data_IF_934487063824
#
_entry.id   IF_934487063824
#
_cell.length_a   1.000
_cell.length_b   1.000
_cell.length_c   1.000
_cell.angle_alpha   90.00
_cell.angle_beta   90.00
_cell.angle_gamma   90.00
#
_symmetry.space_group_name_H-M   'P 1'
#
loop_
_entity.id
_entity.type
_entity.pdbx_description
1 polymer ?
#
# COMPACT_ATOMS: atom_id res chain seq x y z
N UNK A 1 34.17 -4.68 24.06
CA UNK A 1 33.09 -4.59 23.01
C UNK A 1 33.97 -3.10 22.84
N UNK A 2 34.67 -1.68 22.68
CA UNK A 2 35.01 -0.96 22.52
C UNK A 2 36.57 -1.23 21.44
N UNK A 3 37.31 -2.14 21.62
CA UNK A 3 38.52 -2.63 21.05
C UNK A 3 37.76 -3.33 19.30
N UNK A 4 36.70 -4.37 19.57
CA UNK A 4 36.24 -4.84 18.67
C UNK A 4 35.32 -3.89 17.62
N UNK A 5 34.38 -2.72 18.18
CA UNK A 5 34.25 -1.53 17.19
C UNK A 5 35.13 -0.74 16.94
N UNK A 6 36.08 -0.85 17.51
CA UNK A 6 37.57 0.41 17.10
C UNK A 6 38.17 -0.09 15.54
N UNK A 7 38.39 -1.51 15.43
CA UNK A 7 38.69 -2.62 14.57
C UNK A 7 37.78 -2.46 13.46
N UNK A 8 36.62 -2.31 13.67
CA UNK A 8 35.13 -2.69 12.73
C UNK A 8 35.41 -1.31 12.05
N UNK A 9 35.65 -0.29 12.53
CA UNK A 9 35.53 1.24 11.71
C UNK A 9 37.09 1.31 11.10
N UNK A 10 38.04 0.48 11.73
CA UNK A 10 39.54 0.80 11.40
C UNK A 10 39.82 0.09 9.67
N UNK A 11 39.12 -1.26 9.60
CA UNK A 11 38.95 -1.67 8.14
C UNK A 11 37.82 -2.40 7.83
N UNK A 12 36.83 -1.62 7.48
CA UNK A 12 35.45 -1.31 6.47
C UNK A 12 35.53 -2.72 5.99
N UNK A 13 36.59 -2.63 4.92
CA UNK A 13 36.74 -3.78 3.84
C UNK A 13 36.62 -5.26 4.46
N UNK A 14 38.16 -5.55 5.21
CA UNK A 14 38.40 -6.80 6.05
C UNK A 14 37.46 -7.61 6.53
N UNK A 15 37.08 -6.50 7.12
CA UNK A 15 35.66 -6.69 8.04
C UNK A 15 34.42 -7.43 7.86
N UNK A 16 33.80 -6.71 6.32
CA UNK A 16 32.86 -6.95 5.45
C UNK A 16 33.18 -8.08 4.60
N UNK A 17 34.50 -8.12 4.00
CA UNK A 17 34.95 -9.63 2.99
C UNK A 17 34.70 -10.98 4.11
N UNK A 18 35.42 -10.65 5.28
CA UNK A 18 35.35 -11.87 6.25
C UNK A 18 34.12 -12.17 6.80
N UNK A 19 32.90 -10.87 6.75
CA UNK A 19 32.23 -11.19 7.56
C UNK A 19 30.70 -11.99 6.53
N UNK A 20 30.82 -11.35 5.12
CA UNK A 20 30.10 -12.56 3.67
C UNK A 20 30.80 -13.66 3.89
N UNK A 21 32.24 -14.20 4.09
CA UNK A 21 32.28 -15.11 3.69
C UNK A 21 32.40 -16.90 4.65
N UNK A 22 32.00 -15.69 5.70
CA UNK A 22 31.87 -17.10 6.99
C UNK A 22 30.36 -17.15 6.77
N UNK A 23 29.21 -16.22 6.35
CA UNK A 23 28.14 -16.27 6.12
C UNK A 23 27.70 -17.12 5.20
N UNK A 24 28.46 -17.17 4.44
CA UNK A 24 28.22 -18.24 3.43
C UNK A 24 28.57 -19.11 3.55
N UNK A 25 29.52 -19.57 4.08
CA UNK A 25 29.91 -21.21 4.48
C UNK A 25 29.62 -21.33 5.78
N UNK A 26 28.77 -20.57 6.48
CA UNK A 26 27.94 -21.08 7.76
C UNK A 26 26.60 -21.58 7.35
N UNK A 27 25.70 -20.99 5.97
CA UNK A 27 24.79 -21.14 5.17
C UNK A 27 24.62 -22.31 4.49
N UNK A 28 25.96 -22.87 3.80
CA UNK A 28 26.10 -24.01 3.10
C UNK A 28 26.03 -25.16 4.56
N UNK A 29 26.90 -24.85 5.35
CA UNK A 29 27.05 -26.33 6.21
C UNK A 29 25.80 -26.23 7.39
N UNK A 30 24.79 -25.26 7.51
CA UNK A 30 23.48 -25.24 7.58
C UNK A 30 22.36 -25.99 6.71
N UNK A 31 22.55 -25.89 5.78
CA UNK A 31 22.04 -26.57 4.59
C UNK A 31 22.36 -27.98 4.47
N UNK A 32 23.27 -28.32 4.34
CA UNK A 32 23.81 -29.42 4.51
C UNK A 32 23.58 -30.58 5.48
N UNK A 33 23.60 -30.15 6.87
CA UNK A 33 23.34 -29.96 8.45
C UNK A 33 21.19 -30.27 7.97
N UNK A 34 20.60 -30.01 7.11
CA UNK A 34 18.90 -29.77 7.60
C UNK A 34 18.57 -31.02 6.71
N UNK A 35 18.85 -30.79 5.37
CA UNK A 35 18.94 -31.42 3.98
C UNK A 35 19.32 -32.99 3.80
N UNK A 36 20.78 -33.14 4.69
CA UNK A 36 21.54 -34.42 4.77
C UNK A 36 20.54 -35.42 4.94
N UNK A 37 19.60 -35.51 5.31
CA UNK A 37 18.67 -36.81 5.90
C UNK A 37 18.10 -37.72 4.79
N UNK A 38 17.71 -37.16 3.16
CA UNK A 38 17.16 -38.06 2.72
C UNK A 38 18.06 -38.85 1.41
N UNK A 39 18.88 -37.90 1.00
CA UNK A 39 19.77 -38.81 -0.57
C UNK A 39 21.15 -38.76 0.27
N UNK A 40 21.86 -39.79 0.32
CA UNK A 40 23.17 -40.57 0.12
C UNK A 40 24.75 -39.41 0.67
N UNK A 41 24.96 -39.31 1.74
CA UNK A 41 26.52 -39.69 2.26
C UNK A 41 26.34 -39.14 3.50
N UNK A 42 26.90 -39.97 4.90
CA UNK A 42 27.14 -39.81 6.18
C UNK A 42 28.74 -38.47 6.34
N UNK A 43 28.07 -37.62 6.21
CA UNK A 43 28.85 -36.48 6.67
C UNK A 43 28.76 -34.84 6.11
N UNK A 44 29.67 -33.98 6.43
CA UNK A 44 29.51 -33.12 5.79
C UNK A 44 30.62 -32.75 4.87
N UNK A 45 30.30 -32.40 3.54
CA UNK A 45 31.08 -32.16 2.50
C UNK A 45 32.00 -30.92 2.70
N UNK A 46 33.00 -30.52 3.06
CA UNK A 46 33.87 -29.64 3.35
C UNK A 46 34.36 -29.01 1.55
N UNK A 47 34.54 -29.81 0.86
CA UNK A 47 34.81 -29.66 -0.04
C UNK A 47 34.32 -28.71 -0.92
N UNK A 48 32.61 -28.87 -1.27
CA UNK A 48 31.44 -27.94 -1.48
C UNK A 48 31.08 -26.77 -0.58
N UNK A 49 31.72 -26.73 1.05
CA UNK A 49 31.98 -25.84 1.91
C UNK A 49 32.64 -24.53 1.09
N UNK A 50 33.71 -25.45 0.94
CA UNK A 50 35.39 -24.59 0.35
C UNK A 50 34.88 -24.17 -0.83
N UNK A 51 34.46 -24.98 -1.55
CA UNK A 51 33.70 -23.90 -3.44
C UNK A 51 32.53 -22.92 -2.92
N UNK A 52 31.81 -22.87 -1.75
CA UNK A 52 31.00 -21.77 -1.59
C UNK A 52 31.78 -20.65 -0.75
N UNK A 53 32.50 -21.37 -0.22
CA UNK A 53 33.59 -20.12 0.58
C UNK A 53 34.18 -19.34 -0.58
N UNK A 54 34.96 -19.77 -1.08
CA UNK A 54 35.57 -18.92 -2.44
C UNK A 54 34.86 -18.49 -3.55
N UNK A 55 33.38 -18.23 -3.60
CA UNK A 55 32.90 -18.23 -4.78
C UNK A 55 32.20 -17.09 -3.76
N UNK A 56 31.97 -16.86 -2.50
CA UNK A 56 31.46 -15.96 -1.32
C UNK A 56 32.86 -14.71 -1.66
N UNK A 57 33.93 -15.05 -0.92
CA UNK A 57 35.12 -14.45 -0.76
C UNK A 57 35.47 -13.81 -2.24
N UNK A 58 35.59 -14.53 -3.42
CA UNK A 58 35.99 -13.88 -4.13
C UNK A 58 35.36 -12.86 -4.88
N UNK A 59 34.07 -13.46 -5.12
CA UNK A 59 32.84 -12.38 -5.86
C UNK A 59 32.07 -11.62 -5.26
N UNK A 60 31.23 -12.44 -4.36
CA UNK A 60 30.07 -12.03 -3.42
C UNK A 60 30.14 -10.64 -2.56
N UNK A 61 31.42 -11.06 -1.52
CA UNK A 61 32.39 -9.92 -0.42
C UNK A 61 32.31 -9.08 -1.62
N UNK A 62 33.28 -9.07 -2.35
CA UNK A 62 34.01 -7.51 -2.98
C UNK A 62 32.66 -6.72 -3.69
N UNK A 63 31.89 -7.22 -4.69
CA UNK A 63 30.91 -6.92 -5.44
C UNK A 63 30.20 -6.15 -4.37
N UNK A 64 29.62 -6.60 -3.19
CA UNK A 64 28.63 -6.11 -2.01
C UNK A 64 29.12 -5.21 -1.60
N UNK A 65 30.50 -4.55 -1.16
CA UNK A 65 31.03 -3.84 -0.68
C UNK A 65 30.87 -2.54 -1.76
N UNK A 66 31.51 -3.23 -3.04
CA UNK A 66 32.01 -1.53 -3.72
C UNK A 66 30.42 -0.93 -4.39
N UNK A 67 29.45 -2.07 -5.04
CA UNK A 67 27.96 -1.88 -4.74
C UNK A 67 27.55 -0.83 -3.93
N UNK A 68 27.41 -1.77 -2.69
CA UNK A 68 26.60 -0.87 -1.72
C UNK A 68 27.53 0.83 -1.71
N UNK A 69 28.79 1.06 -1.61
CA UNK A 69 29.59 2.39 -1.86
C UNK A 69 28.72 3.03 -2.87
N UNK A 70 29.09 3.03 -4.31
CA UNK A 70 28.44 3.19 -5.41
C UNK A 70 26.70 3.69 -5.54
N UNK A 71 26.32 2.61 -4.80
CA UNK A 71 24.58 3.04 -4.91
C UNK A 71 24.34 4.02 -3.24
N UNK A 72 25.10 4.16 -2.14
CA UNK A 72 25.22 5.36 -1.56
C UNK A 72 25.45 6.47 -2.22
N UNK A 73 26.34 6.48 -3.04
CA UNK A 73 26.98 7.91 -3.82
C UNK A 73 26.61 8.20 -5.02
N UNK A 74 25.10 7.42 -5.87
CA UNK A 74 24.19 7.43 -6.47
C UNK A 74 22.81 7.89 -6.00
N UNK A 75 22.81 7.79 -4.86
CA UNK A 75 21.63 8.31 -3.96
C UNK A 75 21.64 8.50 -2.97
N UNK A 76 22.33 9.66 -2.70
CA UNK A 76 22.28 10.12 -1.40
C UNK A 76 21.20 10.81 -0.74
N UNK A 77 21.51 10.28 1.06
CA UNK A 77 20.30 10.31 1.49
C UNK A 77 19.67 9.01 2.56
N UNK A 78 18.87 9.31 3.79
CA UNK A 78 18.43 8.04 4.23
C UNK A 78 17.09 8.81 4.41
N UNK A 79 16.19 9.27 3.24
CA UNK A 79 14.49 9.04 3.20
C UNK A 79 14.09 8.10 2.52
N UNK A 80 12.80 7.61 2.87
CA UNK A 80 12.26 6.77 2.44
C UNK A 80 12.29 6.33 0.61
N UNK A 81 12.15 8.00 -0.29
CA UNK A 81 12.24 7.95 -1.53
C UNK A 81 13.55 7.11 -1.58
N UNK A 82 14.20 7.29 -1.30
CA UNK A 82 15.98 7.48 -1.36
C UNK A 82 16.27 5.76 -1.17
N UNK A 83 15.50 5.35 -0.15
CA UNK A 83 15.38 4.14 0.63
C UNK A 83 14.91 2.97 -0.41
N UNK A 84 13.35 3.42 -0.84
CA UNK A 84 13.17 2.89 -1.98
C UNK A 84 13.70 2.81 -3.19
N UNK A 85 14.33 3.40 -3.74
CA UNK A 85 15.13 3.68 -4.90
C UNK A 85 16.26 2.91 -4.86
N UNK A 86 17.04 2.73 -3.89
CA UNK A 86 18.32 2.05 -3.56
C UNK A 86 17.81 0.26 -3.46
N UNK A 87 16.44 0.01 -2.99
CA UNK A 87 16.29 -1.47 -3.02
C UNK A 87 15.99 -1.57 -4.29
N UNK A 88 14.69 -0.89 -5.23
CA UNK A 88 14.80 -0.76 -6.48
C UNK A 88 16.09 -1.02 -7.32
N UNK A 89 16.58 -0.32 -7.08
CA UNK A 89 18.46 -0.95 -7.90
C UNK A 89 18.62 -1.76 -7.70
N UNK A 90 18.60 -2.13 -6.35
CA UNK A 90 19.67 -3.39 -5.92
C UNK A 90 18.88 -4.91 -6.46
N UNK A 91 17.47 -4.52 -6.41
CA UNK A 91 16.92 -5.87 -6.92
C UNK A 91 16.62 -6.24 -8.37
N UNK A 92 17.08 -4.98 -9.21
CA UNK A 92 16.66 -5.05 -10.48
C UNK A 92 18.20 -5.34 -11.11
N UNK A 93 19.46 -4.88 -10.29
CA UNK A 93 20.92 -5.37 -10.88
C UNK A 93 21.48 -6.01 -10.32
N UNK A 94 21.39 -5.69 -9.00
CA UNK A 94 22.89 -6.57 -8.26
C UNK A 94 22.12 -7.72 -7.65
N UNK A 95 20.87 -7.88 -7.60
CA UNK A 95 19.95 -9.38 -7.17
C UNK A 95 20.41 -10.26 -8.52
N UNK A 96 19.99 -10.56 -10.02
CA UNK A 96 20.70 -10.86 -11.32
C UNK A 96 21.76 -11.11 -11.15
N UNK A 97 23.05 -10.23 -10.65
CA UNK A 97 23.87 -10.50 -11.29
C UNK A 97 24.60 -11.19 -10.09
N UNK A 98 24.37 -11.04 -9.09
CA UNK A 98 24.99 -11.97 -7.76
C UNK A 98 24.54 -13.57 -8.28
N UNK A 99 23.25 -13.83 -7.97
CA UNK A 99 22.67 -15.28 -8.52
C UNK A 99 23.15 -15.87 -9.86
N UNK A 100 23.48 -14.87 -10.77
CA UNK A 100 24.17 -15.18 -12.19
C UNK A 100 25.68 -15.76 -11.66
N UNK A 101 26.22 -14.52 -11.08
CA UNK A 101 27.90 -14.67 -10.85
C UNK A 101 27.80 -16.71 -9.63
N UNK A 102 26.90 -16.35 -8.75
CA UNK A 102 27.28 -17.66 -8.01
C UNK A 102 27.11 -18.97 -8.61
N UNK A 103 25.69 -19.66 -9.41
CA UNK A 103 25.67 -20.51 -9.97
C UNK A 103 26.52 -20.89 -11.04
N UNK A 104 27.21 -19.74 -11.73
CA UNK A 104 28.12 -20.07 -12.94
C UNK A 104 29.72 -19.91 -11.88
N UNK A 105 29.69 -19.36 -10.95
CA UNK A 105 31.14 -19.69 -10.33
C UNK A 105 31.15 -20.95 -9.44
N UNK A 106 30.14 -21.50 -9.16
CA UNK A 106 30.04 -22.81 -8.33
C UNK A 106 30.00 -23.75 -9.42
N UNK A 107 29.47 -23.83 -10.76
CA UNK A 107 29.53 -24.65 -11.78
C UNK A 107 30.99 -24.86 -12.35
N UNK A 108 31.63 -23.58 -12.28
CA UNK A 108 33.34 -23.73 -12.79
C UNK A 108 34.04 -24.52 -11.91
N UNK A 109 33.59 -24.01 -10.41
CA UNK A 109 34.57 -25.02 -9.30
C UNK A 109 33.93 -26.30 -9.35
N UNK A 110 33.13 -26.71 -9.90
CA UNK A 110 32.95 -28.32 -10.20
C UNK A 110 32.98 -29.14 -10.91
N UNK A 111 33.55 -28.05 -12.19
CA UNK A 111 34.17 -28.23 -13.67
C UNK A 111 33.09 -29.46 -14.33
N UNK A 112 32.03 -28.81 -14.42
CA UNK A 112 30.88 -29.17 -15.24
C UNK A 112 31.23 -29.06 -16.51
N UNK A 113 30.67 -30.09 -17.36
CA UNK A 113 31.28 -30.20 -19.09
C UNK A 113 30.14 -28.47 -19.48
N UNK A 114 29.33 -27.93 -18.79
CA UNK A 114 28.43 -27.30 -19.57
C UNK A 114 28.09 -26.10 -18.21
N UNK A 115 28.68 -25.26 -18.01
CA UNK A 115 28.69 -23.93 -17.11
C UNK A 115 27.52 -23.71 -16.73
N UNK A 116 26.52 -23.60 -18.19
CA UNK A 116 25.51 -22.29 -17.86
C UNK A 116 24.59 -23.35 -17.76
N UNK A 117 24.44 -24.61 -17.98
CA UNK A 117 22.85 -25.40 -17.69
C UNK A 117 22.19 -25.09 -16.18
N UNK A 118 23.22 -25.60 -15.15
CA UNK A 118 22.52 -24.64 -14.15
C UNK A 118 21.77 -23.50 -13.75
N UNK A 119 22.72 -22.91 -14.22
CA UNK A 119 22.50 -21.36 -14.40
C UNK A 119 21.10 -21.04 -15.20
N UNK A 120 20.50 -21.90 -16.60
CA UNK A 120 19.60 -21.73 -17.41
C UNK A 120 18.49 -22.03 -16.62
N UNK A 121 18.56 -23.80 -15.98
CA UNK A 121 17.26 -23.55 -14.96
C UNK A 121 17.22 -23.56 -13.91
N UNK A 122 18.07 -22.91 -13.15
CA UNK A 122 18.03 -22.44 -11.97
C UNK A 122 17.77 -20.96 -11.63
N UNK A 123 18.38 -20.39 -12.11
CA UNK A 123 18.50 -18.54 -12.44
C UNK A 123 17.03 -18.21 -12.73
N UNK A 124 16.13 -18.81 -13.24
CA UNK A 124 14.45 -18.41 -13.12
C UNK A 124 13.82 -18.65 -11.72
N UNK A 125 14.01 -19.73 -11.52
CA UNK A 125 13.42 -20.37 -10.19
C UNK A 125 14.20 -19.63 -9.00
N UNK A 126 14.94 -19.20 -8.33
CA UNK A 126 15.89 -17.91 -7.94
C UNK A 126 15.23 -17.02 -7.66
N UNK A 127 15.25 -16.36 -9.34
CA UNK A 127 14.58 -14.78 -9.47
C UNK A 127 13.25 -14.52 -9.41
N UNK A 128 12.63 -15.74 -9.57
CA UNK A 128 11.46 -15.49 -9.15
C UNK A 128 10.76 -15.93 -7.72
N UNK A 129 11.46 -16.92 -6.91
CA UNK A 129 11.62 -16.91 -5.57
C UNK A 129 11.98 -15.14 -5.02
N UNK A 130 12.74 -14.78 -5.23
CA UNK A 130 13.25 -13.31 -4.54
C UNK A 130 12.28 -12.44 -4.95
N UNK A 131 11.73 -12.15 -6.18
CA UNK A 131 10.49 -11.25 -6.34
C UNK A 131 9.47 -11.76 -6.06
N UNK A 132 8.57 -12.81 -5.89
CA UNK A 132 7.87 -12.86 -4.77
C UNK A 132 7.96 -12.73 -3.04
N UNK A 133 8.67 -12.95 -2.75
CA UNK A 133 9.25 -12.68 -1.37
C UNK A 133 8.93 -11.05 -0.79
N UNK A 134 9.80 -10.07 -1.94
CA UNK A 134 9.70 -9.01 -1.92
C UNK A 134 8.25 -8.19 -2.36
N UNK A 135 7.38 -8.94 -3.01
CA UNK A 135 5.86 -8.52 -3.40
C UNK A 135 5.06 -8.92 -2.62
N UNK A 136 4.11 -8.20 -1.32
CA UNK A 136 2.99 -8.76 -0.56
C UNK A 136 2.07 -9.43 -1.30
N UNK A 137 1.57 -10.33 -1.06
CA UNK A 137 0.14 -11.74 -1.80
C UNK A 137 -0.38 -10.08 -2.55
N UNK A 138 -0.88 -9.15 -2.29
CA UNK A 138 -1.74 -8.64 -2.89
C UNK A 138 -1.28 -7.34 -3.95
N UNK A 139 -0.43 -6.97 -4.01
CA UNK A 139 0.79 -6.25 -4.96
C UNK A 139 0.78 -7.47 -5.98
N UNK A 140 1.31 -8.46 -5.96
CA UNK A 140 1.10 -9.48 -6.81
C UNK A 140 0.74 -9.46 -8.10
N UNK A 141 -0.26 -9.24 -8.25
CA UNK A 141 -0.98 -8.78 -9.81
C UNK A 141 -1.14 -7.85 -10.28
N UNK A 142 -0.87 -6.83 -9.40
CA UNK A 142 -0.14 -5.14 -9.64
C UNK A 142 1.45 -5.40 -10.28
N UNK A 143 2.06 -6.32 -10.14
CA UNK A 143 3.67 -5.98 -10.39
C UNK A 143 3.70 -6.70 -11.50
N UNK A 144 2.74 -8.04 -11.96
CA UNK A 144 2.53 -8.65 -12.98
C UNK A 144 2.27 -8.66 -14.23
N UNK A 145 0.44 -7.35 -13.87
CA UNK A 145 -0.05 -6.54 -14.63
C UNK A 145 0.74 -6.08 -15.17
N UNK A 146 1.97 -4.96 -14.34
CA UNK A 146 2.72 -3.66 -14.64
C UNK A 146 4.07 -4.73 -16.04
N UNK A 147 4.37 -5.45 -15.58
CA UNK A 147 5.26 -6.34 -16.27
C UNK A 147 4.73 -6.82 -17.68
N UNK A 148 3.40 -7.08 -17.47
CA UNK A 148 2.74 -7.59 -18.77
C UNK A 148 2.46 -6.37 -19.37
N UNK A 149 1.77 -4.98 -18.85
CA UNK A 149 1.84 -4.15 -19.61
C UNK A 149 3.04 -3.17 -20.02
N UNK A 150 4.16 -3.60 -19.92
CA UNK A 150 5.54 -2.89 -20.37
C UNK A 150 5.86 -3.69 -21.75
N UNK A 151 5.85 -5.24 -21.39
CA UNK A 151 5.72 -6.17 -22.47
C UNK A 151 4.86 -5.92 -23.79
N UNK A 152 3.79 -5.32 -23.27
CA UNK A 152 2.83 -5.44 -24.53
C UNK A 152 2.70 -4.20 -25.29
N UNK A 153 3.21 -2.87 -24.36
CA UNK A 153 3.84 -1.59 -25.10
C UNK A 153 4.97 -2.07 -25.74
N UNK A 154 6.21 -3.17 -25.33
CA UNK A 154 7.32 -3.15 -26.24
C UNK A 154 7.23 -4.28 -27.63
N UNK A 155 5.90 -4.95 -27.40
CA UNK A 155 5.42 -5.91 -28.33
C UNK A 155 4.32 -4.57 -29.57
N UNK A 156 4.06 -4.04 -28.94
CA UNK A 156 3.49 -3.03 -30.17
C UNK A 156 4.11 -2.05 -30.48
N UNK A 157 5.39 -1.97 -29.76
CA UNK A 157 6.31 -0.96 -30.84
C UNK A 157 7.47 -1.95 -31.51
N UNK A 158 7.46 -2.77 -31.37
CA UNK A 158 7.91 -3.80 -32.59
C UNK A 158 7.44 -4.19 -33.68
N UNK A 159 5.62 -4.15 -33.30
CA UNK A 159 4.50 -4.37 -34.51
C UNK A 159 4.60 -2.94 -35.27
N UNK A 160 4.83 -1.81 -34.23
CA UNK A 160 4.87 -0.49 -35.26
C UNK A 160 5.91 -0.33 -35.96
N UNK A 161 7.38 -1.02 -35.27
CA UNK A 161 8.51 -0.94 -36.68
C UNK A 161 7.83 -1.86 -38.14
N UNK A 162 7.59 -3.16 -37.59
CA UNK A 162 7.21 -3.84 -38.64
C UNK A 162 6.09 -3.11 -39.82
N UNK A 163 5.29 -2.45 -39.05
CA UNK A 163 4.25 -2.00 -40.30
C UNK A 163 5.11 -0.39 -40.77
N UNK A 164 6.01 -0.37 -40.08
CA UNK A 164 6.84 0.65 -40.97
C UNK A 164 7.83 0.55 -41.83
N UNK A 165 8.69 -0.75 -41.56
CA UNK A 165 9.39 -1.26 -42.86
C UNK A 165 8.35 -2.17 -43.59
N UNK A 166 7.35 -2.44 -43.56
CA UNK A 166 6.53 -2.49 -44.92
C UNK A 166 6.15 -1.76 -45.54
N UNK A 167 5.72 -0.47 -45.11
CA UNK A 167 5.16 0.72 -45.88
C UNK A 167 6.81 1.74 -46.41
N UNK A 168 7.84 1.38 -45.16
CA UNK A 168 9.42 1.42 -46.18
C UNK A 168 9.96 1.20 -47.51
N UNK A 169 9.77 -0.13 -47.37
CA UNK A 169 10.45 -0.98 -48.29
C UNK A 169 9.46 -0.51 -49.73
N UNK A 170 8.33 -0.30 -49.88
CA UNK A 170 7.78 -0.06 -51.30
C UNK A 170 8.03 1.16 -51.83
N UNK A 171 8.74 2.06 -51.21
CA UNK A 171 9.10 3.36 -52.03
C UNK A 171 10.80 3.71 -52.58
N UNK A 172 11.40 2.47 -52.98
CA UNK A 172 12.63 2.48 -53.71
C UNK A 172 12.53 1.58 -55.35
N UNK A 173 12.07 2.17 -56.42
CA UNK A 173 11.93 1.42 -58.03
C UNK A 173 13.60 1.12 -58.17
N UNK A 174 13.78 0.30 -59.88
CA UNK A 174 12.65 0.67 -60.21
C UNK A 174 12.95 -0.49 -61.71
N UNK A 175 11.95 -0.67 -62.41
CA UNK A 175 11.86 -1.18 -63.83
C UNK A 175 12.55 -2.77 -64.52
N UNK A 176 11.92 -3.76 -65.15
CA UNK A 176 11.76 -3.94 -66.36
C UNK A 176 11.14 -5.67 -66.96
N UNK A 177 10.62 -5.64 -67.67
CA UNK A 177 10.53 -7.04 -68.33
C UNK A 177 9.53 -8.05 -68.17
N UNK A 178 8.33 -7.79 -68.23
CA UNK A 178 7.29 -8.73 -69.07
C UNK A 178 7.80 -10.20 -69.97
N UNK A 179 6.67 -10.88 -69.72
CA UNK A 179 5.88 -11.60 -70.81
C UNK A 179 4.28 -12.47 -70.38
N UNK A 180 3.35 -12.04 -70.72
CA UNK A 180 2.22 -13.46 -71.38
C UNK A 180 2.24 -13.97 -70.30
N UNK A 181 0.27 -14.54 -70.30
CA UNK A 181 -0.96 -13.95 -70.91
C UNK A 181 -1.89 -15.53 -70.92
N UNK A 182 -2.91 -15.10 -71.16
CA UNK A 182 -3.99 -13.99 -71.95
C UNK A 182 -5.03 -14.10 -70.94
N UNK A 183 -6.10 -12.63 -71.74
CA UNK A 183 -7.84 -13.02 -71.12
C UNK A 183 -8.43 -13.94 -71.51
N UNK A 184 -9.96 -13.91 -70.64
CA UNK A 184 -11.07 -14.41 -71.50
C UNK A 184 -12.06 -13.27 -70.46
N UNK A 185 -12.62 -12.57 -70.97
CA UNK A 185 -14.02 -11.71 -71.14
C UNK A 185 -14.71 -11.55 -70.04
N UNK A 186 -15.48 -10.61 -69.43
CA UNK A 186 -16.67 -10.40 -69.56
C UNK A 186 -17.03 -8.71 -69.66
N UNK A 187 -17.12 -8.12 -70.56
CA UNK A 187 -17.94 -7.11 -70.63
C UNK A 187 -19.71 -7.22 -70.43
N UNK A 188 -20.41 -6.80 -69.67
CA UNK A 188 -21.64 -6.53 -69.78
C UNK A 188 -22.41 -5.69 -68.26
N UNK A 189 -22.94 -4.25 -68.70
CA UNK A 189 -23.62 -3.90 -68.61
C UNK A 189 -23.51 -3.16 -66.91
N UNK A 190 -23.25 -2.23 -67.29
CA UNK A 190 -23.92 -0.66 -67.37
C UNK A 190 -25.20 -0.71 -66.13
N UNK A 191 -25.07 0.61 -65.80
CA UNK A 191 -26.10 1.37 -64.41
C UNK A 191 -26.20 0.80 -63.30
N UNK A 192 -25.71 1.43 -62.51
CA UNK A 192 -26.33 2.14 -61.40
C UNK A 192 -25.58 2.81 -60.16
N UNK A 193 -26.01 3.95 -59.35
CA UNK A 193 -24.94 4.55 -58.47
C UNK A 193 -23.84 5.11 -58.74
N UNK A 194 -23.85 6.05 -59.86
CA UNK A 194 -23.27 7.69 -59.67
C UNK A 194 -23.60 8.07 -58.10
N UNK A 195 -22.86 8.99 -57.46
CA UNK A 195 -22.45 9.84 -56.49
C UNK A 195 -23.58 9.86 -55.21
N UNK A 196 -22.37 8.73 -54.22
CA UNK A 196 -22.66 9.36 -52.81
C UNK A 196 -21.79 8.86 -51.81
N UNK A 197 -20.01 8.11 -52.00
CA UNK A 197 -19.55 7.82 -51.92
C UNK A 197 -18.59 9.16 -51.00
N UNK A 198 -19.44 9.76 -50.10
CA UNK A 198 -18.81 10.88 -49.17
C UNK A 198 -18.04 9.93 -48.40
N UNK A 199 -16.67 10.25 -48.38
CA UNK A 199 -15.31 9.90 -47.52
C UNK A 199 -15.84 10.52 -46.00
N UNK A 200 -16.71 9.76 -45.34
CA UNK A 200 -16.96 9.92 -43.77
C UNK A 200 -15.58 10.48 -43.39
N UNK A 201 -15.12 11.48 -43.74
CA UNK A 201 -13.67 12.67 -42.90
C UNK A 201 -14.41 12.16 -41.35
N UNK A 202 -13.57 11.94 -40.52
CA UNK A 202 -13.95 11.47 -39.04
C UNK A 202 -14.10 13.13 -38.98
N UNK A 203 -14.80 13.74 -38.25
CA UNK A 203 -15.24 15.34 -37.50
C UNK A 203 -14.63 14.93 -36.69
N UNK A 204 -13.42 16.25 -36.73
CA UNK A 204 -12.16 16.58 -35.74
C UNK A 204 -12.96 16.68 -34.26
N UNK A 205 -12.36 15.62 -33.48
CA UNK A 205 -13.45 15.61 -31.72
C UNK A 205 -12.84 16.65 -31.40
N UNK A 206 -13.81 17.44 -31.40
CA UNK A 206 -14.00 19.10 -31.04
C UNK A 206 -13.93 18.72 -29.60
N UNK A 207 -12.73 19.26 -28.70
CA UNK A 207 -12.33 19.50 -27.18
C UNK A 207 -13.88 19.51 -26.23
N UNK A 208 -14.31 18.88 -25.48
CA UNK A 208 -15.44 19.15 -24.52
C UNK A 208 -14.86 19.79 -24.00
N UNK A 209 -15.71 21.13 -23.33
CA UNK A 209 -15.32 21.70 -22.00
C UNK A 209 -16.35 21.64 -21.44
N UNK A 210 -15.80 20.64 -19.98
CA UNK A 210 -15.95 20.60 -19.22
C UNK A 210 -15.02 20.80 -17.95
N UNK A 211 -16.03 21.01 -16.85
CA UNK A 211 -14.88 21.49 -15.48
C UNK A 211 -14.49 19.81 -15.01
N UNK A 212 -13.43 19.66 -15.18
CA UNK A 212 -12.93 18.20 -14.43
C UNK A 212 -12.47 18.66 -13.26
N UNK A 213 -12.43 19.67 -12.42
CA UNK A 213 -11.81 20.10 -11.32
C UNK A 213 -12.56 19.37 -9.54
N UNK A 214 -13.46 18.69 -9.44
CA UNK A 214 -14.19 18.09 -8.89
C UNK A 214 -14.76 16.93 -9.37
N UNK A 215 -14.24 16.47 -10.19
CA UNK A 215 -14.49 14.92 -10.69
C UNK A 215 -14.30 13.57 -10.15
N UNK A 216 -12.66 14.11 -9.69
CA UNK A 216 -12.31 12.88 -8.34
C UNK A 216 -12.78 13.65 -6.71
N UNK A 217 -13.83 12.59 -6.54
CA UNK A 217 -14.68 12.43 -4.83
C UNK A 217 -13.70 12.18 -4.01
N UNK A 218 -13.18 13.08 -2.91
CA UNK A 218 -12.80 12.89 -1.96
C UNK A 218 -13.13 12.05 -0.27
N UNK A 219 -13.08 10.74 -0.96
CA UNK A 219 -13.90 9.98 0.59
C UNK A 219 -13.09 8.95 0.89
N UNK A 220 -13.03 8.62 1.96
CA UNK A 220 -12.24 6.87 2.07
C UNK A 220 -12.79 5.87 1.57
N UNK A 221 -12.45 5.06 0.95
CA UNK A 221 -13.00 3.32 0.13
C UNK A 221 -12.49 2.57 1.41
N UNK A 222 -11.49 2.55 2.08
CA UNK A 222 -11.23 1.54 3.25
C UNK A 222 -10.28 2.60 4.22
N UNK A 223 -10.21 1.54 5.78
CA UNK A 223 -9.47 2.28 6.87
C UNK A 223 -7.94 2.37 6.70
N UNK A 224 -7.31 3.43 6.62
CA UNK A 224 -5.93 3.53 6.43
C UNK A 224 -4.95 3.19 7.13
N UNK A 225 -5.53 2.52 8.51
CA UNK A 225 -5.42 1.26 9.47
C UNK A 225 -4.81 0.14 8.98
N UNK A 226 -3.66 -0.53 9.72
CA UNK A 226 -3.27 -1.70 9.03
C UNK A 226 -3.68 -2.84 10.50
N UNK A 227 -4.51 -2.52 11.13
CA UNK A 227 -5.40 -3.44 12.37
C UNK A 227 -5.58 -4.21 11.84
N UNK A 228 -5.77 -5.85 11.76
CA UNK A 228 -6.36 -6.72 11.00
C UNK A 228 -7.73 -6.95 11.84
N UNK A 229 -7.97 -6.75 12.97
CA UNK A 229 -9.56 -6.95 13.34
C UNK A 229 -10.16 -6.10 12.72
N UNK A 230 -9.92 -4.50 12.90
CA UNK A 230 -10.43 -3.53 11.81
C UNK A 230 -10.74 -4.55 10.50
N UNK A 231 -9.80 -4.79 9.67
CA UNK A 231 -9.85 -4.97 8.35
C UNK A 231 -10.74 -5.94 8.39
N UNK A 232 -10.90 -6.50 8.92
CA UNK A 232 -12.15 -8.34 9.17
C UNK A 232 -13.32 -7.78 9.47
N UNK A 233 -13.74 -7.00 10.12
CA UNK A 233 -14.88 -5.97 10.53
C UNK A 233 -15.21 -5.51 9.25
N UNK A 234 -14.52 -4.26 8.49
CA UNK A 234 -14.63 -3.85 7.00
C UNK A 234 -14.73 -5.01 6.40
N UNK A 235 -14.51 -5.77 6.41
CA UNK A 235 -14.94 -7.13 5.12
C UNK A 235 -16.42 -7.69 5.37
N UNK A 236 -16.76 -8.13 6.86
CA UNK A 236 -17.86 -8.32 6.94
C UNK A 236 -18.88 -7.26 6.87
N UNK A 237 -18.75 -5.59 7.21
CA UNK A 237 -19.97 -4.80 6.57
C UNK A 237 -19.63 -4.68 5.41
N UNK A 238 -18.98 -4.96 4.62
CA UNK A 238 -18.86 -4.36 3.06
C UNK A 238 -19.52 -5.57 2.95
N UNK A 239 -19.76 -7.01 2.88
CA UNK A 239 -20.40 -8.46 2.53
C UNK A 239 -22.11 -7.75 3.11
N UNK A 240 -22.38 -7.28 4.14
CA UNK A 240 -23.54 -6.94 4.60
C UNK A 240 -23.81 -5.61 4.10
N UNK A 241 -23.36 -4.72 3.83
CA UNK A 241 -23.95 -3.45 2.78
C UNK A 241 -24.32 -3.25 1.87
N UNK A 242 -23.50 -4.98 0.91
CA UNK A 242 -23.64 -4.91 -0.37
C UNK A 242 -25.34 -5.89 -0.38
N UNK A 243 -25.19 -7.34 0.15
CA UNK A 243 -26.23 -7.94 0.32
C UNK A 243 -27.80 -7.46 1.37
N UNK A 244 -27.70 -7.06 2.31
CA UNK A 244 -28.67 -6.55 3.23
C UNK A 244 -29.25 -5.13 2.55
N UNK A 245 -29.61 -4.38 1.54
CA UNK A 245 -30.07 -3.56 1.39
C UNK A 245 -30.92 -2.22 2.54
N UNK A 246 -29.59 -2.33 3.98
CA UNK A 246 -30.00 -1.54 4.76
C UNK A 246 -28.95 -0.70 4.73
N UNK A 247 -29.51 0.76 5.21
CA UNK A 247 -28.85 1.51 5.07
C UNK A 247 -27.88 1.74 5.92
N UNK A 248 -28.17 1.34 7.65
CA UNK A 248 -27.60 1.34 8.84
C UNK A 248 -25.98 0.94 8.17
N UNK A 249 -25.95 0.09 7.86
CA UNK A 249 -25.07 -1.27 7.18
C UNK A 249 -23.83 -0.31 6.61
N UNK A 250 -24.32 0.32 5.67
CA UNK A 250 -23.74 1.78 4.67
C UNK A 250 -23.19 2.92 5.61
N UNK A 251 -24.02 3.07 6.64
CA UNK A 251 -23.15 4.10 7.78
C UNK A 251 -22.33 3.30 8.97
N UNK A 252 -22.64 2.03 9.17
CA UNK A 252 -21.12 1.96 9.82
C UNK A 252 -19.88 1.41 9.09
N UNK A 253 -20.22 1.24 8.07
CA UNK A 253 -19.14 0.33 6.89
C UNK A 253 -18.10 1.83 6.48
N UNK A 254 -18.89 3.03 6.52
CA UNK A 254 -18.52 4.33 6.52
C UNK A 254 -17.88 4.85 7.68
N UNK A 255 -18.24 4.85 8.67
CA UNK A 255 -17.99 4.85 10.36
C UNK A 255 -16.62 4.46 10.61
N UNK A 256 -16.14 2.95 10.26
CA UNK A 256 -15.19 2.18 10.50
C UNK A 256 -13.86 2.49 9.23
N UNK A 257 -14.62 2.73 8.47
CA UNK A 257 -12.92 3.79 7.94
C UNK A 257 -12.78 5.37 7.86
N UNK A 258 -13.75 6.28 9.40
CA UNK A 258 -12.93 7.02 9.61
C UNK A 258 -11.57 7.34 10.48
N UNK A 259 -10.96 8.48 10.15
CA UNK A 259 -10.02 8.45 11.34
C UNK A 259 -10.56 8.41 12.72
N UNK A 260 -9.42 8.24 13.69
CA UNK A 260 -9.60 8.75 15.19
C UNK A 260 -10.10 9.69 15.40
N UNK A 261 -9.67 10.81 15.25
CA UNK A 261 -10.64 12.36 14.87
C UNK A 261 -11.97 12.36 14.64
N UNK A 262 -12.34 11.87 13.97
CA UNK A 262 -13.46 11.88 13.34
C UNK A 262 -14.70 10.53 13.95
N UNK A 263 -13.79 9.69 14.74
CA UNK A 263 -15.07 8.88 15.80
C UNK A 263 -14.62 9.05 17.22
N UNK A 264 -14.77 10.06 17.83
CA UNK A 264 -14.80 11.00 18.97
C UNK A 264 -15.09 9.31 19.92
N UNK A 265 -14.52 9.75 21.35
CA UNK A 265 -15.42 8.69 22.34
C UNK A 265 -16.27 9.47 22.97
N UNK A 266 -17.11 8.32 23.24
CA UNK A 266 -18.49 8.91 23.71
C UNK A 266 -18.15 8.45 25.48
N UNK A 267 -19.10 9.24 26.40
CA UNK A 267 -19.30 8.87 27.74
C UNK A 267 -20.21 8.13 27.95
N UNK A 268 -20.40 7.45 29.01
CA UNK A 268 -21.76 6.74 29.26
C UNK A 268 -22.94 7.39 29.78
N UNK A 269 -22.21 8.67 30.42
CA UNK A 269 -22.85 10.37 30.58
C UNK A 269 -24.32 10.40 29.48
N UNK A 270 -23.43 10.46 28.19
CA UNK A 270 -24.28 10.91 27.29
C UNK A 270 -24.80 9.71 26.47
N UNK A 271 -23.99 8.88 26.69
CA UNK A 271 -25.32 7.19 26.43
C UNK A 271 -26.43 7.72 26.89
N UNK A 272 -26.46 7.28 27.90
CA UNK A 272 -27.67 7.09 29.29
C UNK A 272 -28.56 8.25 28.73
N UNK A 273 -28.25 9.63 28.32
CA UNK A 273 -29.08 10.77 28.14
C UNK A 273 -30.13 10.35 26.68
N UNK A 274 -28.76 10.00 25.98
CA UNK A 274 -29.74 9.64 24.12
C UNK A 274 -30.58 8.61 24.52
N UNK A 275 -30.35 7.78 25.37
CA UNK A 275 -31.26 6.70 25.69
C UNK A 275 -32.26 6.71 26.29
N UNK A 276 -32.24 7.65 27.04
CA UNK A 276 -33.38 8.04 27.65
C UNK A 276 -34.49 8.90 26.94
N UNK A 277 -34.46 8.65 25.53
CA UNK A 277 -34.97 9.50 25.03
C UNK A 277 -36.40 8.34 24.42
N UNK A 278 -37.72 9.35 24.52
CA UNK A 278 -38.75 8.43 24.13
C UNK A 278 -38.94 7.74 22.59
N UNK A 279 -39.53 6.37 22.71
CA UNK A 279 -39.51 5.49 21.57
C UNK A 279 -38.03 4.72 21.55
N UNK A 280 -37.08 5.11 22.75
CA UNK A 280 -35.87 4.30 22.17
C UNK A 280 -35.29 3.17 23.55
N UNK A 281 -36.41 2.78 24.26
CA UNK A 281 -36.14 1.76 25.23
C UNK A 281 -35.93 0.27 24.55
N UNK A 282 -35.22 -0.48 25.69
CA UNK A 282 -34.69 -1.96 24.85
C UNK A 282 -33.92 -1.88 23.87
N UNK A 283 -33.48 -0.94 22.98
CA UNK A 283 -32.90 -0.78 22.18
C UNK A 283 -30.88 -1.23 22.48
N UNK A 284 -30.08 -1.37 21.31
CA UNK A 284 -28.88 -1.34 21.09
C UNK A 284 -28.39 -0.57 21.06
N UNK A 285 -27.38 0.09 21.80
CA UNK A 285 -26.83 1.75 21.59
C UNK A 285 -25.51 1.14 20.84
N UNK A 286 -25.00 1.84 19.75
CA UNK A 286 -24.45 1.23 18.46
C UNK A 286 -23.53 2.21 18.35
N UNK A 287 -22.25 2.22 19.11
CA UNK A 287 -20.91 3.13 18.90
C UNK A 287 -19.91 2.86 18.15
N UNK A 288 -19.18 3.47 16.93
CA UNK A 288 -18.58 3.10 15.94
C UNK A 288 -16.68 4.01 17.04
N UNK A 289 -16.70 3.13 17.23
CA UNK A 289 -15.87 4.56 17.99
C UNK A 289 -15.39 3.41 19.59
N UNK A 290 -15.17 4.22 20.65
CA UNK A 290 -14.74 4.12 21.94
C UNK A 290 -15.86 4.57 22.93
N UNK A 291 -16.00 3.65 24.45
CA UNK A 291 -17.34 3.90 24.85
C UNK A 291 -16.06 4.25 26.68
N UNK A 292 -16.49 5.25 26.95
CA UNK A 292 -15.60 6.19 28.26
C UNK A 292 -16.13 6.41 29.27
N UNK A 293 -16.28 5.70 30.54
CA UNK A 293 -16.20 5.86 31.87
C UNK A 293 -16.86 7.68 32.10
N UNK A 294 -17.26 7.95 33.20
CA UNK A 294 -18.11 9.08 33.80
C UNK A 294 -18.06 8.86 35.04
N UNK A 295 -17.34 9.48 35.44
CA UNK A 295 -17.30 9.34 37.27
C UNK A 295 -18.60 10.37 37.77
N UNK A 296 -18.92 11.12 37.15
CA UNK A 296 -19.78 12.23 38.02
C UNK A 296 -20.82 11.43 38.03
N UNK A 297 -21.72 10.66 37.39
CA UNK A 297 -22.60 9.67 37.49
C UNK A 297 -22.79 8.58 38.37
N UNK A 298 -23.70 8.18 39.23
CA UNK A 298 -23.13 6.90 40.05
C UNK A 298 -24.45 6.04 39.46
N UNK A 299 -25.39 6.06 38.92
CA UNK A 299 -26.71 5.11 38.78
C UNK A 299 -26.64 5.08 37.40
N UNK A 300 -26.50 3.78 36.73
CA UNK A 300 -26.22 3.30 35.63
C UNK A 300 -27.71 2.52 35.07
N UNK A 301 -28.55 2.78 34.68
CA UNK A 301 -29.32 2.09 33.53
C UNK A 301 -28.49 0.37 33.00
N UNK A 302 -29.81 -0.35 33.06
CA UNK A 302 -29.49 -1.67 31.97
C UNK A 302 -29.15 -1.19 30.88
N UNK A 303 -28.44 -1.27 30.26
CA UNK A 303 -27.78 -1.08 28.51
C UNK A 303 -27.45 -1.79 27.84
N UNK A 304 -27.99 -2.20 26.58
CA UNK A 304 -27.42 -3.29 25.60
C UNK A 304 -26.04 -2.31 24.65
N UNK A 305 -25.02 -2.41 24.88
CA UNK A 305 -24.53 -1.57 24.07
C UNK A 305 -23.32 -2.77 22.79
N UNK A 306 -23.05 -2.08 22.01
CA UNK A 306 -22.08 -2.49 20.81
C UNK A 306 -20.98 -1.08 20.87
N UNK A 307 -19.57 -1.74 20.91
CA UNK A 307 -18.77 -0.69 20.38
C UNK A 307 -17.00 -1.21 20.26
N UNK A 308 -16.11 -0.73 18.89
CA UNK A 308 -14.98 -1.16 19.20
C UNK A 308 -14.29 -1.23 20.09
N UNK A 309 -14.40 -0.39 21.27
CA UNK A 309 -13.85 -0.30 22.07
C UNK A 309 -14.32 -0.03 23.36
N UNK A 310 -14.14 -0.29 24.63
CA UNK A 310 -14.96 -0.21 25.82
C UNK A 310 -14.13 0.14 27.03
N UNK A 311 -13.60 1.15 27.62
CA UNK A 311 -12.61 0.99 28.95
C UNK A 311 -13.15 0.41 29.72
N UNK A 312 -12.16 -0.11 30.73
CA UNK A 312 -12.33 -0.78 31.57
C UNK A 312 -13.36 -0.82 33.19
N UNK A 313 -13.03 0.44 33.36
CA UNK A 313 -14.37 1.19 34.02
C UNK A 313 -15.54 1.29 33.62
N UNK A 314 -15.59 1.82 32.14
CA UNK A 314 -17.16 1.68 31.65
C UNK A 314 -17.80 0.49 31.78
N UNK A 315 -16.40 -0.99 31.51
CA UNK A 315 -17.22 -2.19 30.94
C UNK A 315 -17.63 -2.45 32.61
N UNK A 316 -16.93 -2.53 33.57
CA UNK A 316 -17.13 -3.07 34.98
C UNK A 316 -18.68 -2.67 35.06
N UNK A 317 -19.02 -0.97 35.55
CA UNK A 317 -19.83 -0.13 35.67
C UNK A 317 -21.38 -0.80 34.79
N UNK A 318 -20.79 -1.17 33.34
CA UNK A 318 -22.22 -1.63 32.91
C UNK A 318 -22.40 -2.89 33.13
N UNK A 319 -21.67 -4.33 33.09
CA UNK A 319 -21.76 -5.64 33.47
C UNK A 319 -22.56 -5.30 35.10
N UNK A 320 -21.80 -4.57 36.15
CA UNK A 320 -22.55 -4.79 37.15
C UNK A 320 -24.09 -4.08 37.14
N UNK A 321 -24.30 -3.40 36.22
CA UNK A 321 -25.89 -2.83 36.08
C UNK A 321 -26.46 -3.85 35.29
N UNK A 322 -26.08 -4.72 35.14
CA UNK A 322 -27.10 -5.88 34.49
C UNK A 322 -26.87 -5.73 32.78
N UNK A 323 -26.15 -4.64 32.75
CA UNK A 323 -26.20 -4.44 30.82
C UNK A 323 -25.41 -5.76 30.29
N UNK A 324 -25.34 -5.28 28.82
CA UNK A 324 -24.49 -6.30 27.79
C UNK A 324 -23.43 -5.36 26.84
N UNK A 325 -22.30 -5.30 26.78
CA UNK A 325 -21.40 -5.19 25.96
C UNK A 325 -20.92 -6.28 25.05
N UNK A 326 -21.69 -5.98 23.73
CA UNK A 326 -21.58 -6.51 22.53
C UNK A 326 -20.02 -6.16 21.53
N UNK A 327 -19.63 -7.02 20.57
CA UNK A 327 -18.92 -6.95 19.75
C UNK A 327 -19.23 -6.53 18.67
N UNK A 328 -19.06 -5.90 17.19
CA UNK A 328 -19.81 -5.49 16.10
C UNK A 328 -19.83 -7.05 15.22
N UNK A 329 -19.34 -7.97 15.29
CA UNK A 329 -19.40 -9.21 14.84
C UNK A 329 -20.77 -10.08 15.77
N UNK A 330 -20.60 -9.58 16.70
CA UNK A 330 -22.05 -9.93 17.97
C UNK A 330 -22.86 -9.56 17.06
N UNK A 331 -23.20 -7.86 17.12
CA UNK A 331 -24.05 -7.11 16.75
C UNK A 331 -24.47 -7.97 15.40
N UNK A 332 -23.66 -8.19 14.84
CA UNK A 332 -23.85 -8.45 12.70
C UNK A 332 -24.69 -9.64 12.63
N UNK A 333 -24.24 -10.80 14.14
CA UNK A 333 -25.06 -11.96 14.16
C UNK A 333 -26.65 -11.37 14.63
N UNK A 334 -26.83 -10.82 15.56
CA UNK A 334 -28.10 -10.27 16.77
C UNK A 334 -29.31 -9.60 15.61
N UNK A 335 -28.94 -8.91 14.89
CA UNK A 335 -29.12 -7.79 13.74
C UNK A 335 -28.39 -7.49 12.70
N UNK A 336 -28.60 -8.33 11.63
CA UNK A 336 -27.64 -8.06 10.43
C UNK A 336 -28.58 -7.01 9.12
N UNK A 337 -30.21 -6.72 9.87
CA UNK A 337 -30.48 -5.56 8.97
C UNK A 337 -30.04 -4.05 10.17
N UNK A 338 -29.85 -4.47 11.44
CA UNK A 338 -29.91 -3.14 11.66
C UNK A 338 -30.89 -2.81 13.09
N UNK A 339 -31.95 -3.32 12.90
CA UNK A 339 -33.28 -3.42 13.71
C UNK A 339 -33.21 -3.34 15.23
N UNK A 340 -33.67 -2.75 15.48
CA UNK A 340 -33.51 -2.39 17.52
C UNK A 340 -32.22 -1.88 17.45
N UNK A 341 -31.76 -0.85 16.86
CA UNK A 341 -30.45 0.07 17.06
C UNK A 341 -30.61 1.68 16.96
N UNK A 342 -29.37 2.09 17.77
CA UNK A 342 -29.59 3.70 17.79
C UNK A 342 -28.23 3.51 17.45
N UNK A 343 -27.86 4.21 16.71
CA UNK A 343 -26.53 4.79 15.72
C UNK A 343 -26.06 6.02 16.89
N UNK A 344 -24.92 6.04 17.45
CA UNK A 344 -24.84 7.61 18.29
C UNK A 344 -23.16 7.71 17.81
N UNK A 345 -22.90 8.53 18.04
CA UNK A 345 -21.41 9.82 17.93
C UNK A 345 -21.34 10.56 18.82
N UNK A 346 -20.15 10.34 19.50
CA UNK A 346 -19.73 11.11 20.11
C UNK A 346 -19.52 13.05 19.57
N UNK A 347 -19.24 13.94 20.62
CA UNK A 347 -19.16 15.61 20.03
C UNK A 347 -18.08 15.44 19.63
N UNK A 348 -17.84 15.23 17.65
CA UNK A 348 -16.82 15.76 17.15
C UNK A 348 -16.17 17.28 17.35
N UNK A 349 -16.64 18.16 17.51
CA UNK A 349 -16.06 19.45 17.79
C UNK A 349 -15.89 19.50 19.27
N UNK A 350 -16.04 18.67 20.48
CA UNK A 350 -15.28 18.82 21.45
C UNK A 350 -13.77 18.84 21.73
N UNK A 351 -13.06 18.79 20.36
CA UNK A 351 -11.87 19.36 20.87
C UNK A 351 -11.21 20.10 20.73
N UNK A 352 -10.42 20.64 21.43
CA UNK A 352 -9.76 22.25 21.54
C UNK A 352 -9.04 22.85 20.37
N UNK A 353 -8.72 21.72 19.62
CA UNK A 353 -8.58 22.30 17.96
C UNK A 353 -9.45 23.38 16.91
N UNK A 354 -10.80 23.11 17.37
CA UNK A 354 -11.88 23.43 17.18
C UNK A 354 -12.36 24.96 17.99
N UNK A 355 -11.50 24.92 19.11
CA UNK A 355 -11.91 26.63 19.88
C UNK A 355 -11.18 27.92 18.84
N UNK A 356 -10.22 27.03 17.98
CA UNK A 356 -9.35 28.18 17.03
C UNK A 356 -9.33 27.94 15.75
N UNK A 357 -10.24 27.52 15.55
CA UNK A 357 -11.03 27.61 13.82
C UNK A 357 -12.31 28.01 13.84
N UNK A 358 -12.21 28.99 13.13
CA UNK A 358 -12.93 30.56 12.60
C UNK A 358 -12.97 31.70 12.36
N UNK A 359 -13.52 32.91 12.79
CA UNK A 359 -12.83 34.22 12.02
C UNK A 359 -11.40 34.18 12.89
N UNK A 360 -11.18 35.18 12.72
CA UNK A 360 -9.40 35.22 13.30
C UNK A 360 -10.14 36.05 14.72
N UNK A 361 -9.30 35.81 15.53
CA UNK A 361 -9.11 36.20 16.74
C UNK A 361 -9.29 37.93 16.78
N UNK A 362 -9.15 38.60 16.05
CA UNK A 362 -9.08 39.84 16.14
C UNK A 362 -10.01 40.64 15.39
N UNK A 363 -10.70 39.80 14.94
CA UNK A 363 -12.27 40.50 13.86
C UNK A 363 -13.27 40.56 14.81
N UNK A 364 -13.94 41.30 14.58
CA UNK A 364 -15.29 42.37 15.54
C UNK A 364 -15.82 40.98 15.94
N UNK A 365 -16.86 40.47 17.46
CA UNK A 365 -17.46 39.94 17.37
C UNK A 365 -16.78 38.28 17.24
N UNK A 366 -15.98 38.25 16.96
CA UNK A 366 -14.87 36.81 17.14
C UNK A 366 -14.59 36.26 18.56
N UNK A 367 -14.64 35.12 18.99
CA UNK A 367 -14.48 34.60 20.26
C UNK A 367 -13.53 33.46 20.16
N UNK A 368 -12.95 33.32 18.64
CA UNK A 368 -12.14 32.35 18.90
C UNK A 368 -10.72 32.30 19.12
N UNK A 369 -10.95 31.40 19.85
CA UNK A 369 -9.32 31.14 20.94
C UNK A 369 -7.92 31.66 20.09
N UNK A 370 -6.81 32.72 20.52
CA UNK A 370 -5.59 32.49 19.71
C UNK A 370 -4.55 31.46 20.36
N UNK A 371 -3.74 31.37 19.31
CA UNK A 371 -2.59 30.39 19.36
C UNK A 371 -1.48 31.06 20.59
N UNK A 372 -1.90 30.93 21.85
CA UNK A 372 -0.86 31.77 23.18
C UNK A 372 -0.01 30.97 23.64
N UNK A 373 1.55 31.10 23.58
CA UNK A 373 2.85 29.58 24.60
C UNK A 373 2.22 30.12 26.20
N UNK A 374 1.24 31.02 26.10
CA UNK A 374 1.58 30.87 28.02
C UNK A 374 -0.10 31.60 28.21
N UNK A 375 -0.89 31.32 29.46
CA UNK A 375 -2.21 32.16 29.62
C UNK A 375 -1.41 32.91 30.67
N UNK A 376 -1.83 34.01 30.52
CA UNK A 376 -1.93 35.10 31.95
C UNK A 376 -1.58 36.37 31.71
N UNK A 377 -1.70 37.43 33.02
CA UNK A 377 -1.84 38.90 32.58
C UNK A 377 -0.97 39.24 31.86
N UNK A 378 0.30 38.80 31.26
CA UNK A 378 1.03 39.37 30.22
C UNK A 378 1.04 39.00 28.81
N UNK A 379 -0.11 37.88 28.34
CA UNK A 379 0.23 37.57 27.63
C UNK A 379 -0.96 37.57 27.07
N UNK A 380 -1.27 38.27 25.94
CA UNK A 380 -2.49 38.64 24.36
C UNK A 380 -3.28 39.07 25.53
N UNK A 381 -3.35 40.24 26.55
CA UNK A 381 -4.46 40.77 27.00
C UNK A 381 -4.67 42.17 26.98
N UNK A 382 -3.65 43.33 25.76
CA UNK A 382 -3.24 44.48 26.01
C UNK A 382 -4.22 44.77 25.25
N UNK A 383 -3.24 45.73 24.02
CA UNK A 383 -4.06 46.15 22.89
C UNK A 383 -5.36 45.33 21.89
N UNK A 384 -6.12 45.71 20.94
CA UNK A 384 -7.37 44.86 21.27
C UNK A 384 -8.11 44.37 21.53
N UNK A 385 -7.83 43.90 23.43
CA UNK A 385 -8.70 42.96 23.67
C UNK A 385 -9.36 44.52 25.18
N UNK A 386 -8.63 45.33 25.20
CA UNK A 386 -9.61 46.76 25.82
C UNK A 386 -9.30 47.85 25.78
N UNK A 387 -11.02 48.32 25.81
CA UNK A 387 -11.17 49.77 24.89
C UNK A 387 -9.45 50.68 25.78
N UNK A 388 -9.13 50.55 27.21
CA UNK A 388 -8.50 51.20 27.23
C UNK A 388 -6.79 51.71 26.92
N UNK A 389 -6.51 50.44 26.24
CA UNK A 389 -5.28 49.99 25.38
C UNK A 389 -5.33 50.50 23.49
N UNK A 390 -5.91 51.52 23.42
CA UNK A 390 -6.19 51.50 21.54
C UNK A 390 -7.44 51.33 21.67
N UNK A 391 -7.57 50.16 21.20
CA UNK A 391 -8.95 49.60 20.85
C UNK A 391 -9.61 48.55 21.38
N UNK A 392 -10.92 47.91 21.65
CA UNK A 392 -11.25 46.88 21.59
C UNK A 392 -12.10 46.23 20.38
N UNK A 393 -11.79 45.29 20.01
CA UNK A 393 -12.72 44.20 19.25
C UNK A 393 -13.77 43.58 19.84
#
# INVERSE_FOLDING_TARGET
MRRVWAVFRAHPYVVNVLGYTTLFASADVIQQSVLGGEHARPGIDWCQTARVATVGFCFHANFNYFWLRALERALPGGGIRAVTGKVAVDQMVAAPLTISAFYIGLSLLENKDDVFEDWRQKFWTSYKAVNFTLVPPVARTVFLGGIALTFTIFLCHLRQQSLCTTRGAVIKSPSSVTNQGPEISAQGLSRDLGSSFSLFRPEPKMGVDIRHNKDRKVHRKEPKSQDIYLRLLVKLYRFLARRCNAPFNKVILRRLFMSRTNRPPISISRLIRKMKMPGRENRIAVVVGSVTDDVRIQDIPKLKICALRVTDGARRRILKAGGQVMTFDQLALASPKGQGTVLLSGPRKGREVYRHFGKAPGTPHSHTKPYIRSKGRKFEKARGRRASRGYKN
#
